data_IF_513959248564
#
_entry.id   IF_513959248564
#
_cell.length_a   1.000
_cell.length_b   1.000
_cell.length_c   1.000
_cell.angle_alpha   90.00
_cell.angle_beta   90.00
_cell.angle_gamma   90.00
#
_symmetry.space_group_name_H-M   'P 1'
#
loop_
_entity.id
_entity.type
_entity.pdbx_description
1 polymer ?
#
# COMPACT_ATOMS: atom_id res chain seq x y z
N UNK A 1 13.72 -3.48 0.80
CA UNK A 1 12.67 -2.86 1.16
C UNK A 1 12.47 -3.20 2.76
N UNK A 2 11.53 -2.22 3.26
CA UNK A 2 11.55 -2.82 4.85
C UNK A 2 9.55 -3.03 4.95
N UNK A 3 9.29 -4.18 5.85
CA UNK A 3 8.04 -4.46 5.62
C UNK A 3 7.37 -4.65 7.25
N UNK A 4 6.44 -4.37 7.39
CA UNK A 4 6.05 -4.10 8.60
C UNK A 4 4.01 -5.33 8.12
N UNK A 5 3.61 -6.19 9.48
CA UNK A 5 2.50 -6.65 9.09
C UNK A 5 1.11 -5.81 9.04
N UNK A 6 0.18 -5.69 8.66
CA UNK A 6 -0.94 -4.61 8.38
C UNK A 6 -1.24 -4.99 10.22
N UNK A 7 -1.83 -5.99 10.63
CA UNK A 7 -2.48 -6.11 11.70
C UNK A 7 -0.97 -5.66 13.26
N UNK A 8 0.05 -6.45 12.91
CA UNK A 8 1.36 -5.78 13.91
C UNK A 8 1.14 -3.92 13.81
N UNK A 9 0.98 -3.46 12.66
CA UNK A 9 0.75 -2.11 12.68
C UNK A 9 -0.56 -1.22 13.11
N UNK A 10 -1.24 -2.35 12.97
CA UNK A 10 -2.51 -1.70 13.98
C UNK A 10 -2.66 -1.76 15.72
N UNK A 11 -2.15 -2.79 16.17
CA UNK A 11 -1.96 -2.96 16.88
C UNK A 11 -0.50 -2.48 18.07
N UNK A 12 0.09 -2.01 16.81
CA UNK A 12 1.65 -1.09 17.57
C UNK A 12 0.70 0.40 18.02
N UNK A 13 0.22 0.69 16.60
CA UNK A 13 -0.78 2.48 17.20
C UNK A 13 -1.65 1.67 18.56
N UNK A 14 -2.41 1.21 18.74
CA UNK A 14 -3.27 1.03 19.63
C UNK A 14 -2.03 0.77 21.36
N UNK A 15 -1.04 -0.06 21.11
CA UNK A 15 0.16 0.04 22.34
C UNK A 15 0.89 1.25 22.44
N UNK A 16 1.71 2.02 21.35
CA UNK A 16 1.53 3.09 21.49
C UNK A 16 0.87 4.43 22.20
N UNK A 17 -0.81 4.32 21.97
CA UNK A 17 -1.28 5.60 22.53
C UNK A 17 -2.09 4.62 23.95
N UNK A 18 -1.73 3.44 24.55
CA UNK A 18 -1.89 3.12 25.60
C UNK A 18 -0.87 3.61 26.61
N UNK A 19 0.63 2.95 26.13
CA UNK A 19 1.65 3.17 27.03
C UNK A 19 1.62 4.68 26.85
N UNK A 20 1.73 5.13 28.65
CA UNK A 20 2.38 6.48 29.36
C UNK A 20 3.39 6.54 28.78
N UNK A 21 4.42 6.06 28.94
CA UNK A 21 5.66 6.59 28.30
C UNK A 21 6.04 7.12 27.56
N UNK A 22 5.07 6.34 26.41
CA UNK A 22 5.66 6.66 24.57
C UNK A 22 5.79 8.19 24.65
N UNK A 23 6.75 8.60 23.76
CA UNK A 23 7.02 10.03 23.15
C UNK A 23 7.84 9.91 22.04
N UNK A 24 7.38 10.89 20.90
CA UNK A 24 8.01 11.22 20.19
C UNK A 24 8.07 9.50 18.63
N UNK A 25 8.57 9.85 18.20
CA UNK A 25 8.77 8.96 17.15
C UNK A 25 8.67 7.70 17.28
N UNK A 26 8.32 6.33 16.29
CA UNK A 26 8.67 4.82 16.62
C UNK A 26 8.61 4.20 15.12
N UNK A 27 9.44 3.53 14.84
CA UNK A 27 9.80 2.71 13.72
C UNK A 27 9.34 1.53 14.11
N UNK A 28 7.98 1.52 13.29
CA UNK A 28 7.42 -0.39 13.62
C UNK A 28 7.59 -0.85 11.80
N UNK A 29 8.85 -1.40 11.96
CA UNK A 29 9.30 -2.17 10.97
C UNK A 29 9.95 -3.84 11.24
N UNK A 30 9.26 -4.75 11.17
CA UNK A 30 9.61 -6.34 11.40
C UNK A 30 10.01 -6.63 10.75
N UNK A 31 10.34 -6.69 8.99
CA UNK A 31 11.72 -7.40 8.20
C UNK A 31 12.03 -6.42 7.59
N UNK A 32 13.27 -7.44 7.04
CA UNK A 32 13.78 -6.40 5.54
C UNK A 32 14.26 -7.38 5.15
N UNK A 33 14.20 -7.22 3.15
CA UNK A 33 14.00 -7.83 2.28
C UNK A 33 14.37 -7.50 0.88
N UNK A 34 15.16 -7.80 0.08
CA UNK A 34 15.65 -7.47 -1.46
C UNK A 34 14.30 -7.47 -1.97
N UNK A 35 14.51 -6.88 -3.15
CA UNK A 35 13.97 -7.47 -4.32
C UNK A 35 13.91 -8.80 -4.82
N UNK A 36 15.20 -8.92 -4.78
CA UNK A 36 15.38 -10.57 -5.15
C UNK A 36 15.13 -11.37 -4.10
N UNK A 37 14.76 -11.37 -2.95
CA UNK A 37 14.33 -12.68 -2.01
C UNK A 37 12.53 -12.14 -2.51
N UNK A 38 12.38 -11.35 -2.42
CA UNK A 38 10.76 -11.12 -2.62
C UNK A 38 10.29 -12.03 -3.75
N UNK A 39 11.06 -11.67 -4.62
CA UNK A 39 10.51 -12.57 -6.23
C UNK A 39 10.84 -13.70 -6.33
N UNK A 40 11.92 -14.71 -5.74
CA UNK A 40 12.05 -15.47 -5.64
C UNK A 40 10.96 -16.51 -4.34
N UNK A 41 10.56 -15.88 -3.20
CA UNK A 41 9.54 -16.22 -2.39
C UNK A 41 8.87 -16.37 -3.65
N UNK A 42 7.79 -15.31 -4.34
CA UNK A 42 6.48 -15.00 -4.92
C UNK A 42 6.99 -16.40 -6.29
N UNK A 43 7.71 -16.21 -6.77
CA UNK A 43 8.17 -17.73 -7.89
C UNK A 43 7.79 -18.49 -7.48
N UNK A 44 8.18 -19.39 -6.56
CA UNK A 44 8.33 -20.52 -5.42
C UNK A 44 6.27 -21.05 -5.01
N UNK A 45 5.79 -19.53 -4.54
CA UNK A 45 4.59 -19.73 -3.81
C UNK A 45 3.64 -19.76 -5.34
N UNK A 46 3.65 -18.81 -6.13
CA UNK A 46 2.59 -18.75 -7.15
C UNK A 46 3.39 -19.35 -8.29
N UNK A 47 4.02 -20.21 -9.06
CA UNK A 47 4.23 -20.35 -9.80
C UNK A 47 3.71 -19.98 -11.25
N UNK A 48 1.86 -19.91 -10.71
CA UNK A 48 1.32 -19.38 -12.19
C UNK A 48 1.06 -18.08 -12.25
N UNK A 49 2.27 -16.86 -11.33
CA UNK A 49 2.15 -15.95 -12.08
C UNK A 49 3.37 -15.48 -12.72
N UNK A 50 3.85 -14.85 -13.28
CA UNK A 50 4.82 -14.83 -14.13
C UNK A 50 6.16 -13.45 -13.81
N UNK A 51 6.45 -13.64 -12.09
CA UNK A 51 7.18 -12.57 -11.44
C UNK A 51 8.62 -12.68 -12.42
N UNK A 52 9.65 -11.50 -12.27
CA UNK A 52 10.66 -11.63 -13.00
C UNK A 52 11.62 -12.29 -12.10
N UNK A 53 12.63 -12.95 -12.51
CA UNK A 53 14.38 -13.42 -11.86
C UNK A 53 15.28 -12.48 -11.53
N UNK A 54 15.06 -11.25 -12.72
CA UNK A 54 16.14 -10.59 -12.45
C UNK A 54 15.51 -8.84 -12.77
N UNK A 55 16.41 -8.30 -12.10
CA UNK A 55 15.69 -6.43 -11.82
C UNK A 55 16.78 -5.95 -12.48
N UNK A 56 16.38 -5.56 -13.53
CA UNK A 56 17.67 -4.20 -14.17
C UNK A 56 17.92 -2.91 -13.08
N UNK A 57 19.60 -2.83 -12.74
CA UNK A 57 20.17 -2.30 -12.07
C UNK A 57 20.46 -2.85 -10.13
N UNK A 58 20.08 -3.98 -10.37
CA UNK A 58 20.04 -4.88 -8.84
C UNK A 58 21.11 -5.56 -9.08
N UNK A 59 22.14 -5.72 -8.16
CA UNK A 59 23.00 -6.68 -8.12
C UNK A 59 22.11 -8.15 -7.07
N UNK A 60 22.77 -9.01 -7.25
CA UNK A 60 22.70 -10.30 -6.21
C UNK A 60 23.48 -9.84 -5.18
N UNK A 61 24.28 -9.11 -5.16
CA UNK A 61 25.07 -8.67 -3.12
C UNK A 61 24.55 -7.84 -2.99
N UNK A 62 23.32 -7.17 -3.24
CA UNK A 62 22.96 -5.93 -2.92
C UNK A 62 22.09 -6.47 -1.42
N UNK A 63 22.93 -5.71 -0.69
CA UNK A 63 22.51 -6.30 1.41
C UNK A 63 21.23 -5.24 1.15
N UNK A 64 19.94 -5.95 1.86
CA UNK A 64 19.66 -5.31 2.51
C UNK A 64 19.38 -4.17 3.40
N UNK A 65 18.49 -3.54 3.51
CA UNK A 65 18.74 -1.99 4.73
C UNK A 65 17.56 -2.22 5.91
N UNK A 66 17.86 -2.47 7.16
CA UNK A 66 17.36 -2.90 8.24
C UNK A 66 17.12 -1.39 8.76
N UNK A 67 15.34 -1.25 9.32
CA UNK A 67 14.89 -0.30 10.26
C UNK A 67 14.96 -0.82 11.22
N UNK A 68 15.41 0.05 12.34
CA UNK A 68 15.56 -0.50 13.53
C UNK A 68 14.05 -0.32 14.44
N UNK A 69 13.36 -1.08 14.52
CA UNK A 69 12.00 -1.07 15.56
C UNK A 69 12.72 -0.98 17.15
N UNK A 70 14.10 -1.20 17.11
CA UNK A 70 14.47 -1.31 18.62
C UNK A 70 13.59 -0.44 19.70
N UNK A 71 13.77 0.49 19.67
CA UNK A 71 12.92 1.80 20.39
C UNK A 71 11.42 1.34 20.86
N UNK A 72 10.37 0.57 19.75
CA UNK A 72 9.08 -0.19 19.94
C UNK A 72 9.01 -1.17 20.31
N UNK A 73 10.37 -1.88 20.34
CA UNK A 73 10.31 -3.14 21.34
C UNK A 73 10.61 -3.57 22.54
N UNK A 74 11.68 -2.36 22.57
CA UNK A 74 12.45 -2.00 24.37
C UNK A 74 11.43 -1.71 24.96
N UNK A 75 10.04 -1.28 24.80
CA UNK A 75 8.56 -0.80 25.09
C UNK A 75 7.79 -1.85 25.59
N UNK A 76 8.02 -3.02 25.17
CA UNK A 76 7.16 -4.88 25.51
C UNK A 76 6.52 -4.69 23.98
N UNK A 77 6.75 -4.04 22.85
CA UNK A 77 5.99 -4.48 21.84
C UNK A 77 6.66 -5.60 21.25
N UNK A 78 5.67 -6.61 20.66
CA UNK A 78 6.00 -8.07 19.94
C UNK A 78 4.97 -7.81 18.58
N UNK A 79 6.45 -8.10 17.78
CA UNK A 79 5.54 -8.46 16.08
C UNK A 79 5.16 -10.07 16.19
N UNK A 80 3.94 -10.47 15.82
CA UNK A 80 3.62 -11.64 15.51
C UNK A 80 3.80 -12.55 14.36
N UNK A 81 3.51 -11.88 13.02
CA UNK A 81 3.69 -12.14 12.20
C UNK A 81 4.99 -12.42 11.10
N UNK A 82 5.22 -13.61 10.78
CA UNK A 82 6.54 -13.31 9.49
C UNK A 82 6.11 -12.67 8.32
N UNK A 83 7.36 -12.46 7.29
CA UNK A 83 7.25 -11.95 6.04
C UNK A 83 6.70 -12.77 4.93
N UNK A 84 6.61 -14.02 5.21
CA UNK A 84 6.15 -14.82 4.58
C UNK A 84 4.27 -14.86 4.90
N UNK A 85 4.06 -15.13 5.71
CA UNK A 85 2.78 -15.03 6.17
C UNK A 85 2.31 -13.81 5.55
N UNK A 86 2.74 -12.20 5.58
CA UNK A 86 2.36 -11.10 5.15
C UNK A 86 1.71 -10.99 3.59
N UNK A 87 3.10 -12.01 3.07
CA UNK A 87 2.87 -11.85 1.31
C UNK A 87 1.77 -12.94 1.33
N UNK A 88 1.43 -13.46 1.48
CA UNK A 88 0.75 -14.91 1.24
C UNK A 88 -1.03 -14.19 1.68
N UNK A 89 -1.01 -13.92 2.87
CA UNK A 89 -2.13 -13.29 3.33
C UNK A 89 -2.53 -11.91 1.96
N UNK A 90 -2.13 -10.99 1.69
CA UNK A 90 -2.13 -10.24 0.58
C UNK A 90 -2.06 -10.84 -0.67
N UNK A 91 -1.46 -11.80 -1.26
CA UNK A 91 -2.15 -12.58 -2.79
C UNK A 91 -3.26 -13.22 -2.51
N UNK A 92 -3.79 -13.72 -1.60
CA UNK A 92 -4.60 -14.19 -1.39
C UNK A 92 -6.18 -13.63 -1.49
N UNK A 93 -5.41 -12.39 -0.30
CA UNK A 93 -7.00 -11.23 -0.66
C UNK A 93 -7.41 -10.83 -1.52
N UNK A 94 -6.27 -10.59 -2.32
CA UNK A 94 -6.42 -10.01 -3.78
C UNK A 94 -7.32 -11.24 -4.82
N UNK A 95 -6.77 -12.31 -4.87
CA UNK A 95 -7.10 -13.08 -5.18
C UNK A 95 -9.01 -13.02 -4.95
N UNK A 96 -9.25 -13.32 -3.71
CA UNK A 96 -10.56 -13.67 -3.44
C UNK A 96 -11.30 -12.42 -3.72
N UNK A 97 -11.08 -11.15 -3.34
CA UNK A 97 -11.59 -10.39 -3.86
C UNK A 97 -11.95 -10.24 -5.42
N UNK A 98 -11.18 -10.50 -6.32
CA UNK A 98 -10.74 -10.24 -7.69
C UNK A 98 -9.94 -9.27 -8.24
N UNK A 99 -9.43 -8.50 -7.20
CA UNK A 99 -8.17 -7.72 -8.35
C UNK A 99 -6.90 -8.54 -8.45
N UNK A 100 -6.73 -9.83 -8.25
CA UNK A 100 -5.58 -10.36 -9.00
C UNK A 100 -6.27 -11.99 -9.58
N UNK A 101 -6.30 -11.92 -10.72
CA UNK A 101 -6.51 -13.36 -11.25
C UNK A 101 -5.67 -14.33 -10.54
N UNK A 102 -6.29 -15.44 -10.76
CA UNK A 102 -6.03 -16.83 -9.83
C UNK A 102 -4.73 -17.37 -10.86
N UNK A 103 -4.62 -17.19 -12.37
CA UNK A 103 -3.57 -17.12 -12.99
C UNK A 103 -3.67 -16.45 -14.22
N UNK A 104 -2.23 -16.53 -14.94
CA UNK A 104 -2.26 -15.40 -15.90
C UNK A 104 -3.17 -15.76 -17.12
N UNK A 105 -3.59 -17.42 -17.10
CA UNK A 105 -3.65 -18.12 -18.26
C UNK A 105 -5.68 -17.91 -18.26
N UNK A 106 -6.02 -17.17 -17.32
CA UNK A 106 -7.53 -16.56 -17.72
C UNK A 106 -7.91 -15.59 -17.83
N UNK A 107 -7.43 -15.15 -18.59
CA UNK A 107 -7.30 -13.55 -19.49
C UNK A 107 -7.87 -13.34 -21.09
N UNK A 108 -8.71 -15.10 -21.02
CA UNK A 108 -9.18 -14.76 -22.09
C UNK A 108 -10.19 -14.85 -22.24
N UNK A 109 -11.42 -14.91 -21.28
CA UNK A 109 -13.31 -14.47 -21.41
C UNK A 109 -13.33 -13.94 -19.95
N UNK A 110 -14.05 -12.70 -20.34
CA UNK A 110 -14.77 -11.98 -19.90
C UNK A 110 -14.71 -10.47 -20.15
N UNK A 111 -15.71 -9.65 -20.86
CA UNK A 111 -16.82 -9.88 -21.52
C UNK A 111 -16.87 -9.00 -22.31
N UNK A 112 -17.64 -9.08 -23.85
CA UNK A 112 -18.21 -8.03 -24.72
C UNK A 112 -19.25 -7.34 -24.37
N UNK A 113 -19.45 -5.73 -24.22
CA UNK A 113 -20.54 -5.20 -24.22
C UNK A 113 -21.52 -5.52 -25.11
N UNK A 114 -23.15 -5.46 -24.94
CA UNK A 114 -23.58 -5.66 -26.17
C UNK A 114 -23.89 -4.44 -26.51
N UNK A 115 -23.39 -3.83 -27.65
CA UNK A 115 -23.87 -2.98 -28.82
C UNK A 115 -25.25 -2.97 -29.13
N UNK A 116 -26.14 -2.11 -28.62
CA UNK A 116 -27.40 -1.31 -29.05
C UNK A 116 -27.27 -0.79 -30.13
N UNK A 117 -27.36 -1.04 -31.32
CA UNK A 117 -26.85 -0.26 -32.44
C UNK A 117 -28.31 0.67 -32.74
N UNK A 118 -27.74 1.85 -33.00
CA UNK A 118 -28.55 2.59 -33.89
C UNK A 118 -27.84 3.52 -34.82
N UNK A 119 -28.06 3.63 -36.31
CA UNK A 119 -27.29 4.72 -37.17
C UNK A 119 -28.04 5.78 -37.09
N UNK A 120 -27.28 7.05 -37.39
CA UNK A 120 -27.38 8.57 -38.24
C UNK A 120 -26.33 8.93 -38.94
N UNK A 121 -26.42 9.07 -40.09
CA UNK A 121 -25.11 9.46 -40.71
C UNK A 121 -24.51 10.64 -40.66
N UNK A 122 -23.04 10.38 -40.59
CA UNK A 122 -22.27 11.13 -41.69
C UNK A 122 -22.56 12.79 -41.84
N UNK A 123 -21.65 13.28 -41.39
CA UNK A 123 -21.28 14.90 -42.10
C UNK A 123 -19.22 15.17 -41.31
N UNK A 124 -18.71 14.97 -42.90
CA UNK A 124 -17.18 15.25 -43.17
C UNK A 124 -16.54 16.58 -42.58
N UNK A 125 -15.62 16.11 -42.06
CA UNK A 125 -14.38 17.06 -42.18
C UNK A 125 -13.82 17.98 -40.94
N UNK A 126 -12.42 17.81 -40.67
CA UNK A 126 -11.45 18.55 -40.74
C UNK A 126 -10.08 18.03 -39.45
N UNK A 127 -9.16 18.38 -40.60
CA UNK A 127 -7.82 17.38 -39.57
C UNK A 127 -7.23 18.60 -39.39
N UNK A 128 -6.48 18.83 -37.96
CA UNK A 128 -5.49 19.91 -37.45
C UNK A 128 -5.54 19.64 -36.30
N UNK A 129 -3.95 19.17 -35.90
CA UNK A 129 -2.91 20.27 -35.01
C UNK A 129 -2.91 19.97 -33.45
N UNK A 130 -1.99 19.51 -32.83
CA UNK A 130 -1.35 19.56 -31.17
C UNK A 130 -2.19 20.70 -30.47
N UNK A 131 -1.95 21.05 -29.24
CA UNK A 131 -2.99 21.69 -28.33
C UNK A 131 -2.74 21.62 -27.04
N UNK A 132 -1.77 21.04 -26.07
CA UNK A 132 -1.61 20.53 -25.03
C UNK A 132 -2.05 21.56 -24.00
N UNK A 133 -3.48 21.78 -23.22
CA UNK A 133 -3.67 22.60 -21.88
C UNK A 133 -5.01 21.80 -21.08
N UNK A 134 -5.51 21.51 -19.68
CA UNK A 134 -4.78 22.54 -18.74
C UNK A 134 -4.80 21.98 -17.56
N UNK A 135 -3.97 22.03 -16.31
CA UNK A 135 -4.80 21.64 -15.21
C UNK A 135 -5.66 22.66 -15.11
N UNK A 136 -6.95 22.49 -14.23
CA UNK A 136 -7.74 23.07 -13.78
C UNK A 136 -7.36 23.24 -12.45
N UNK A 137 -6.55 24.26 -11.73
CA UNK A 137 -6.99 24.90 -10.29
C UNK A 137 -7.93 25.72 -10.16
N UNK A 138 -8.84 25.29 -9.14
CA UNK A 138 -9.46 26.18 -8.84
C UNK A 138 -9.71 26.01 -7.04
N UNK A 139 -9.17 27.27 -6.50
CA UNK A 139 -9.27 27.71 -5.29
C UNK A 139 -10.52 28.81 -5.16
N UNK A 140 -10.56 30.11 -4.78
CA UNK A 140 -11.04 29.92 -2.92
C UNK A 140 -11.92 30.22 -2.54
N UNK A 141 -12.17 29.87 -0.89
CA UNK A 141 -12.58 30.80 0.25
C UNK A 141 -14.06 30.32 0.99
N UNK A 142 -14.36 30.20 2.17
CA UNK A 142 -14.72 30.79 2.96
C UNK A 142 -13.90 30.96 4.49
N UNK A 143 -14.04 31.82 4.91
CA UNK A 143 -13.61 32.34 5.73
C UNK A 143 -13.95 31.50 7.16
N UNK A 144 -12.58 31.76 8.27
CA UNK A 144 -12.43 31.25 9.51
C UNK A 144 -13.53 31.34 10.72
N UNK A 145 -13.96 30.31 11.25
CA UNK A 145 -14.38 30.58 12.96
C UNK A 145 -12.75 30.03 13.85
N UNK A 146 -12.70 30.16 15.00
CA UNK A 146 -11.69 30.05 15.73
C UNK A 146 -12.89 29.78 17.13
N UNK A 147 -12.49 28.46 17.45
CA UNK A 147 -13.02 28.41 18.84
C UNK A 147 -11.90 27.68 19.74
N UNK A 148 -10.62 28.11 20.63
CA UNK A 148 -10.21 28.05 21.47
C UNK A 148 -10.64 27.43 22.72
N UNK A 149 -11.09 26.08 23.34
CA UNK A 149 -10.77 25.68 24.34
C UNK A 149 -10.10 24.71 24.70
N UNK A 150 -9.15 25.61 25.60
CA UNK A 150 -8.40 24.43 26.23
C UNK A 150 -9.22 24.09 27.80
N UNK A 151 -8.72 22.69 27.81
CA UNK A 151 -9.23 21.74 28.98
C UNK A 151 -8.36 22.32 29.74
N UNK A 152 -8.33 22.19 31.10
CA UNK A 152 -7.51 22.04 32.50
C UNK A 152 -7.17 20.68 32.94
N UNK A 153 -6.16 20.20 32.93
CA UNK A 153 -5.54 18.95 33.84
C UNK A 153 -5.60 19.39 35.22
N UNK A 154 -6.89 18.71 35.73
CA UNK A 154 -7.20 18.98 37.07
C UNK A 154 -6.96 17.37 37.79
N UNK A 155 -5.61 16.48 38.52
CA UNK A 155 -6.05 16.25 39.58
C UNK A 155 -6.94 14.71 40.02
N UNK A 156 -6.07 14.09 40.21
CA UNK A 156 -6.74 12.70 40.87
C UNK A 156 -5.43 12.08 41.34
N UNK A 157 -4.71 12.31 42.04
CA UNK A 157 -4.29 11.10 42.72
C UNK A 157 -5.30 10.83 44.23
N UNK A 158 -5.40 9.65 44.34
CA UNK A 158 -5.68 9.29 45.79
C UNK A 158 -4.82 7.36 45.16
#
# INVERSE_FOLDING_TARGET
GQYVHLDDLCNAHIFLYEEAAAKGRYVCSSHDATILTISEFLRQKYPEYNVPSTFEGVDENLKSIAFSSKKLIDMGFSFKYSLEEMLVESVETCRKKGFLPVSLQDQTKTEEVPSIGDNIEHKTGAVLTDGMMLCMNTEPGITAEKSDTCMPAQHMCA
#
